data_IF_177063462339
#
_entry.id   IF_177063462339
#
_cell.length_a   1.000
_cell.length_b   1.000
_cell.length_c   1.000
_cell.angle_alpha   90.00
_cell.angle_beta   90.00
_cell.angle_gamma   90.00
#
_symmetry.space_group_name_H-M   'P 1'
#
loop_
_entity.id
_entity.type
_entity.pdbx_description
1 polymer ?
#
# COMPACT_ATOMS: atom_id res chain seq x y z
N UNK A 1 3.62 -9.99 14.99
CA UNK A 1 4.66 -10.84 14.66
C UNK A 1 5.69 -9.72 13.96
N UNK A 2 6.65 -9.16 14.36
CA UNK A 2 7.59 -8.22 14.02
C UNK A 2 8.80 -8.72 12.76
N UNK A 3 8.58 -8.26 11.41
CA UNK A 3 9.61 -9.06 11.07
C UNK A 3 10.68 -7.78 10.80
N UNK A 4 11.22 -7.14 11.69
CA UNK A 4 12.57 -6.50 10.87
C UNK A 4 13.31 -6.98 10.04
N UNK A 5 13.12 -6.60 8.61
CA UNK A 5 14.39 -7.42 7.46
C UNK A 5 15.32 -6.03 7.69
N UNK A 6 16.10 -6.16 9.00
CA UNK A 6 17.53 -5.39 9.04
C UNK A 6 18.43 -5.87 8.11
N UNK A 7 18.81 -5.32 6.63
CA UNK A 7 19.65 -5.82 6.05
C UNK A 7 20.61 -5.03 6.07
N UNK A 8 21.66 -4.91 6.63
CA UNK A 8 22.84 -3.99 6.83
C UNK A 8 23.99 -4.66 5.79
N UNK A 9 23.88 -4.03 4.78
CA UNK A 9 24.80 -3.73 3.28
C UNK A 9 23.89 -3.41 2.32
N UNK A 10 24.33 -2.17 2.38
CA UNK A 10 23.65 -1.48 1.22
C UNK A 10 22.36 -0.78 0.92
N UNK A 11 22.03 0.61 0.18
CA UNK A 11 21.45 1.34 0.08
C UNK A 11 20.14 0.91 -0.05
N UNK A 12 19.25 -0.42 0.37
CA UNK A 12 18.23 -0.76 0.23
C UNK A 12 17.25 -0.87 1.38
N UNK A 13 16.11 -0.34 1.77
CA UNK A 13 15.87 -0.27 3.34
C UNK A 13 13.70 -1.23 3.04
N UNK A 14 13.91 -2.13 4.18
CA UNK A 14 13.01 -2.53 4.38
C UNK A 14 11.77 -2.72 5.55
N UNK A 15 11.19 -1.88 5.73
CA UNK A 15 10.50 -2.34 7.36
C UNK A 15 8.88 -2.91 6.90
N UNK A 16 8.44 -4.00 7.77
CA UNK A 16 6.82 -3.72 7.84
C UNK A 16 7.08 -4.46 9.07
N UNK A 17 5.94 -3.84 9.44
CA UNK A 17 5.72 -4.48 10.68
C UNK A 17 4.03 -3.75 11.09
N UNK A 18 3.55 -5.38 11.55
CA UNK A 18 1.69 -5.65 11.99
C UNK A 18 1.92 -5.47 13.71
N UNK A 19 0.75 -4.89 14.41
CA UNK A 19 0.76 -4.50 15.72
C UNK A 19 -0.66 -4.72 16.11
N UNK A 20 -0.73 -6.12 16.63
CA UNK A 20 -2.20 -6.50 17.23
C UNK A 20 -1.87 -7.50 18.72
N UNK A 21 -2.97 -7.56 19.41
CA UNK A 21 -2.81 -8.36 20.72
C UNK A 21 -3.00 -9.72 20.98
N UNK A 22 -3.78 -10.20 19.80
CA UNK A 22 -4.01 -11.80 20.14
C UNK A 22 -4.57 -11.66 18.52
N UNK A 23 -5.10 -13.27 18.24
CA UNK A 23 -5.09 -13.95 16.94
C UNK A 23 -6.44 -13.46 16.13
N UNK A 24 -7.25 -12.68 17.15
CA UNK A 24 -8.55 -12.48 16.21
C UNK A 24 -8.40 -10.77 16.15
N UNK A 25 -7.18 -10.34 16.50
CA UNK A 25 -7.08 -9.17 15.76
C UNK A 25 -5.88 -8.98 14.81
N UNK A 26 -5.21 -10.03 14.85
CA UNK A 26 -4.48 -10.53 13.71
C UNK A 26 -5.45 -10.79 12.47
N UNK A 27 -6.58 -11.57 12.75
CA UNK A 27 -7.44 -12.30 11.30
C UNK A 27 -8.02 -10.74 10.93
N UNK A 28 -8.40 -9.78 11.97
CA UNK A 28 -8.82 -8.65 11.71
C UNK A 28 -8.22 -7.30 10.52
N UNK A 29 -6.77 -7.39 10.81
CA UNK A 29 -5.65 -7.02 10.40
C UNK A 29 -5.34 -7.65 8.90
N UNK A 30 -5.19 -8.93 9.00
CA UNK A 30 -5.39 -9.60 7.65
C UNK A 30 -6.86 -9.31 6.82
N UNK A 31 -7.97 -9.35 7.02
CA UNK A 31 -9.44 -8.99 6.30
C UNK A 31 -8.54 -7.35 5.81
N UNK A 32 -8.70 -6.19 6.96
CA UNK A 32 -8.11 -4.83 6.56
C UNK A 32 -7.12 -4.86 5.35
N UNK A 33 -6.47 -6.31 5.27
CA UNK A 33 -5.27 -5.89 4.23
C UNK A 33 -5.90 -6.55 3.02
N UNK A 34 -7.24 -7.31 2.57
CA UNK A 34 -7.31 -8.21 2.02
C UNK A 34 -8.29 -7.21 1.45
N UNK A 35 -9.19 -5.67 1.80
CA UNK A 35 -10.34 -4.92 1.05
C UNK A 35 -9.53 -4.59 -0.11
N UNK A 36 -10.06 -4.08 -0.70
CA UNK A 36 -9.58 -3.64 -2.22
C UNK A 36 -10.88 -2.73 -2.57
N UNK A 37 -10.02 -1.11 -2.98
CA UNK A 37 -11.37 -0.42 -3.33
C UNK A 37 -12.22 -1.01 -4.82
N UNK A 38 -13.47 -0.27 -5.13
CA UNK A 38 -14.20 -0.94 -5.83
C UNK A 38 -13.94 -0.63 -7.51
N UNK A 39 -13.81 -1.24 -8.60
CA UNK A 39 -13.18 -1.47 -9.87
C UNK A 39 -13.17 -0.20 -9.99
N UNK A 40 -14.49 0.17 -10.11
CA UNK A 40 -15.20 1.71 -10.81
C UNK A 40 -14.62 3.10 -10.08
N UNK A 41 -14.11 2.83 -8.40
CA UNK A 41 -13.26 4.06 -8.18
C UNK A 41 -11.67 4.19 -8.49
N UNK A 42 -11.06 3.37 -9.21
CA UNK A 42 -10.26 2.86 -9.83
C UNK A 42 -9.72 3.14 -10.59
N UNK A 43 -10.84 3.24 -12.14
CA UNK A 43 -10.64 3.43 -13.22
C UNK A 43 -11.55 4.75 -13.77
N UNK A 44 -12.29 5.22 -12.78
CA UNK A 44 -13.24 6.81 -13.31
C UNK A 44 -11.99 7.77 -12.77
N UNK A 45 -10.84 8.33 -13.84
CA UNK A 45 -10.03 9.29 -14.69
C UNK A 45 -9.00 9.23 -15.97
N UNK A 46 -9.41 9.16 -17.05
CA UNK A 46 -9.11 9.23 -18.66
C UNK A 46 -7.61 9.03 -18.51
N UNK A 47 -7.83 7.55 -18.28
CA UNK A 47 -6.41 6.89 -18.39
C UNK A 47 -6.33 5.90 -19.64
N UNK A 48 -6.05 6.21 -20.46
CA UNK A 48 -5.84 5.31 -22.09
C UNK A 48 -5.68 3.85 -21.91
N UNK A 49 -4.54 3.78 -21.11
CA UNK A 49 -3.93 2.52 -20.88
C UNK A 49 -4.82 1.76 -20.16
N UNK A 50 -5.72 2.02 -19.34
CA UNK A 50 -6.45 1.30 -18.49
C UNK A 50 -7.95 1.10 -19.15
N UNK A 51 -8.35 1.52 -19.85
CA UNK A 51 -9.50 1.33 -20.78
C UNK A 51 -8.89 -0.34 -21.33
N UNK A 52 -7.74 -0.42 -21.80
CA UNK A 52 -7.59 -1.78 -22.98
C UNK A 52 -7.46 -3.32 -21.40
N UNK A 53 -6.85 -2.40 -20.33
CA UNK A 53 -7.22 -3.55 -19.42
C UNK A 53 -7.85 -3.51 -18.23
N UNK A 54 -8.92 -2.76 -18.24
CA UNK A 54 -10.23 -2.68 -17.27
C UNK A 54 -11.23 -3.73 -17.95
N UNK A 55 -11.29 -3.86 -19.41
CA UNK A 55 -12.18 -4.73 -20.10
C UNK A 55 -11.87 -6.34 -20.16
N UNK A 56 -10.56 -6.39 -19.81
CA UNK A 56 -9.57 -7.85 -19.90
C UNK A 56 -9.47 -8.20 -18.82
N UNK A 57 -9.01 -7.69 -17.89
CA UNK A 57 -8.23 -8.39 -16.65
C UNK A 57 -9.26 -8.59 -14.99
N UNK A 58 -9.13 -9.24 -14.53
CA UNK A 58 -9.79 -9.56 -13.68
C UNK A 58 -9.33 -9.38 -12.30
N UNK A 59 -7.55 -9.09 -12.23
CA UNK A 59 -6.92 -8.20 -11.30
C UNK A 59 -7.77 -7.48 -10.27
N UNK A 60 -7.50 -7.64 -9.33
CA UNK A 60 -8.14 -6.52 -8.43
C UNK A 60 -7.13 -5.46 -7.83
N UNK A 61 -7.56 -4.26 -8.34
CA UNK A 61 -7.13 -2.90 -8.96
C UNK A 61 -6.78 -1.82 -7.35
N UNK A 62 -5.76 -2.13 -6.65
CA UNK A 62 -4.75 -1.05 -6.44
C UNK A 62 -4.41 -0.02 -6.15
N UNK A 63 -4.18 0.07 -7.53
CA UNK A 63 -2.95 1.16 -8.03
C UNK A 63 -3.97 2.30 -8.78
N UNK A 64 -3.54 3.44 -9.13
CA UNK A 64 -3.68 4.46 -9.68
C UNK A 64 -3.18 5.23 -10.97
N UNK A 65 -2.17 4.85 -11.38
CA UNK A 65 -1.00 5.46 -11.88
C UNK A 65 0.65 4.84 -11.78
N UNK A 66 0.79 4.96 -13.10
CA UNK A 66 2.00 4.18 -12.98
C UNK A 66 3.37 5.58 -13.21
N UNK A 67 4.71 5.31 -12.91
CA UNK A 67 5.59 6.55 -13.16
C UNK A 67 6.95 5.47 -12.89
N UNK A 68 7.63 5.81 -14.25
CA UNK A 68 8.40 4.93 -15.05
C UNK A 68 8.69 3.71 -14.34
N UNK A 69 7.69 2.74 -14.83
CA UNK A 69 7.42 0.94 -14.82
C UNK A 69 7.01 0.58 -13.16
N UNK A 70 7.00 1.79 -12.24
CA UNK A 70 6.05 1.39 -10.97
C UNK A 70 5.11 2.38 -10.37
N UNK A 71 4.09 1.15 -10.49
CA UNK A 71 2.62 1.76 -9.41
C UNK A 71 2.39 2.49 -8.94
N UNK A 72 1.87 3.32 -8.45
CA UNK A 72 1.35 4.25 -7.59
C UNK A 72 -0.08 4.05 -6.82
N UNK A 73 0.06 3.66 -4.94
CA UNK A 73 -1.03 3.17 -4.62
C UNK A 73 -2.32 4.34 -5.03
N UNK A 74 -3.77 3.33 -5.13
CA UNK A 74 -4.87 3.93 -4.93
C UNK A 74 -5.54 3.51 -3.16
N UNK A 75 -4.73 2.24 -2.92
CA UNK A 75 -5.40 1.58 -2.15
C UNK A 75 -3.90 1.03 -0.72
N UNK A 76 -3.91 1.18 0.14
CA UNK A 76 -2.76 -0.01 0.42
C UNK A 76 -3.86 -1.43 1.09
N UNK A 77 -3.17 -2.52 0.20
CA UNK A 77 -3.74 -3.93 0.55
C UNK A 77 -2.36 -4.92 0.61
N UNK A 78 -2.36 -6.02 0.94
CA UNK A 78 -1.36 -6.75 1.02
C UNK A 78 -0.24 -6.93 -0.68
N UNK A 79 -1.20 -6.99 -1.25
CA UNK A 79 -0.51 -6.71 -2.78
C UNK A 79 0.08 -5.72 -3.48
N UNK A 80 -0.43 -4.60 -2.62
CA UNK A 80 0.44 -3.24 -2.47
C UNK A 80 1.99 -3.40 -1.42
N UNK A 81 1.47 -4.02 -0.51
CA UNK A 81 2.86 -4.12 0.26
C UNK A 81 3.45 -5.21 -0.29
N UNK A 82 3.10 -6.30 -1.19
CA UNK A 82 3.73 -7.30 -1.99
C UNK A 82 4.80 -6.72 -2.94
N UNK A 83 4.00 -5.69 -3.84
CA UNK A 83 4.63 -5.24 -5.45
C UNK A 83 6.04 -4.37 -4.67
N UNK A 84 5.36 -3.43 -3.67
CA UNK A 84 6.79 -3.00 -3.50
C UNK A 84 8.18 -3.43 -2.81
N UNK A 85 7.46 -4.55 -1.65
CA UNK A 85 8.80 -5.32 -1.53
C UNK A 85 9.62 -6.20 -2.65
N UNK A 86 8.87 -6.15 -3.90
CA UNK A 86 9.56 -7.16 -5.30
C UNK A 86 10.16 -6.30 -5.60
N UNK A 87 9.72 -4.97 -5.95
CA UNK A 87 10.73 -3.66 -6.91
C UNK A 87 11.63 -3.51 -5.53
N UNK A 88 11.59 -2.94 -4.53
CA UNK A 88 12.78 -2.99 -4.06
C UNK A 88 13.77 -3.95 -3.91
N UNK A 89 13.25 -5.05 -4.28
CA UNK A 89 14.47 -6.13 -4.33
C UNK A 89 14.82 -6.93 -5.72
N UNK A 90 14.34 -6.10 -6.78
CA UNK A 90 14.30 -5.67 -8.03
C UNK A 90 15.30 -4.89 -8.37
N UNK A 91 15.59 -3.68 -7.47
CA UNK A 91 16.63 -2.44 -7.55
C UNK A 91 17.90 -2.91 -6.72
N UNK A 92 18.20 -4.70 -6.10
CA UNK A 92 19.01 -5.08 -5.93
C UNK A 92 19.72 -5.71 -7.13
N UNK A 93 19.12 -6.10 -7.79
CA UNK A 93 19.79 -7.24 -8.62
C UNK A 93 20.57 -6.18 -10.12
N UNK A 94 21.82 -7.39 -10.34
CA UNK A 94 22.91 -6.69 -11.59
C UNK A 94 21.82 -6.65 -12.85
N UNK A 95 21.05 -7.22 -13.31
CA UNK A 95 19.53 -7.02 -14.25
C UNK A 95 18.39 -7.37 -13.86
N UNK A 96 17.91 -6.01 -13.07
CA UNK A 96 16.25 -5.91 -12.89
C UNK A 96 15.59 -5.94 -14.42
N UNK A 97 14.48 -6.59 -13.71
CA UNK A 97 12.90 -6.79 -15.05
C UNK A 97 12.82 -5.65 -16.30
N UNK A 98 13.10 -4.16 -15.11
CA UNK A 98 13.08 -2.99 -16.17
C UNK A 98 14.60 -2.42 -16.29
N UNK A 99 14.86 -2.35 -18.04
CA UNK A 99 16.03 -1.98 -18.13
C UNK A 99 16.38 -0.52 -17.28
N UNK A 100 15.42 -0.03 -16.94
CA UNK A 100 16.06 1.45 -16.73
C UNK A 100 16.36 1.36 -14.61
N UNK A 101 15.66 0.61 -14.43
CA UNK A 101 16.25 0.14 -12.77
C UNK A 101 17.52 -0.11 -12.33
N UNK A 102 18.32 -0.48 -13.62
CA UNK A 102 19.47 -1.09 -13.59
C UNK A 102 20.70 0.30 -12.56
N UNK A 103 20.00 1.54 -12.97
CA UNK A 103 20.76 2.75 -12.31
C UNK A 103 20.00 3.20 -10.94
N UNK A 104 19.34 2.39 -10.10
CA UNK A 104 18.33 2.18 -8.97
C UNK A 104 19.55 2.13 -8.03
N UNK A 105 20.11 3.43 -7.11
CA UNK A 105 21.19 3.56 -5.94
C UNK A 105 20.79 3.15 -4.64
N UNK A 106 19.16 3.50 -4.66
CA UNK A 106 18.61 3.44 -3.47
C UNK A 106 17.52 3.44 -3.33
N UNK A 107 16.74 2.58 -2.48
CA UNK A 107 15.32 2.66 -1.91
C UNK A 107 14.73 2.40 -0.62
N UNK A 108 13.68 3.15 -0.21
CA UNK A 108 13.42 2.59 1.12
C UNK A 108 11.77 2.07 0.80
N UNK A 109 11.51 0.95 1.84
CA UNK A 109 9.61 0.65 1.56
C UNK A 109 9.75 0.84 3.33
N UNK A 110 8.44 1.31 3.49
CA UNK A 110 7.87 1.35 4.84
C UNK A 110 6.63 1.46 5.02
N UNK A 111 6.52 -0.04 6.28
CA UNK A 111 4.71 -0.48 5.67
C UNK A 111 4.40 -0.15 7.67
N UNK A 112 3.30 0.12 7.94
CA UNK A 112 3.21 -0.61 9.26
C UNK A 112 1.57 -0.95 8.90
N UNK A 113 0.92 -1.83 9.73
CA UNK A 113 -0.56 -2.08 10.21
C UNK A 113 -0.54 -1.88 12.06
N UNK A 114 -1.56 -1.22 12.43
CA UNK A 114 -2.21 -1.85 13.98
C UNK A 114 -3.53 -1.45 14.06
N UNK A 115 -4.15 -2.31 14.47
CA UNK A 115 -5.50 -2.38 15.06
C UNK A 115 -5.62 -1.69 16.70
N UNK A 116 -7.17 -1.21 17.06
CA UNK A 116 -7.38 -0.73 18.14
C UNK A 116 -8.90 -0.82 18.33
N UNK A 117 -9.36 -0.73 19.44
CA UNK A 117 -10.67 -1.06 19.46
C UNK A 117 -11.20 -0.07 20.13
N UNK A 118 -12.16 0.82 19.49
CA UNK A 118 -13.37 2.02 19.83
C UNK A 118 -14.35 1.88 20.42
N UNK A 119 -14.70 1.99 21.25
CA UNK A 119 -15.89 2.24 21.43
C UNK A 119 -17.24 2.78 21.33
N UNK A 120 -16.51 3.60 20.39
CA UNK A 120 -17.12 4.62 19.54
C UNK A 120 -16.18 5.13 18.51
N UNK A 121 -16.56 5.23 16.93
CA UNK A 121 -15.93 6.19 16.00
C UNK A 121 -16.85 6.72 15.29
N UNK A 122 -16.76 7.81 14.63
CA UNK A 122 -17.10 8.94 14.00
C UNK A 122 -16.36 8.33 12.79
N UNK A 123 -17.45 8.46 11.33
CA UNK A 123 -16.94 8.16 10.22
C UNK A 123 -17.90 8.99 9.13
N UNK A 124 -17.05 10.34 8.90
CA UNK A 124 -18.19 11.37 8.44
C UNK A 124 -19.36 11.75 8.97
N UNK A 125 -20.89 12.08 9.50
CA UNK A 125 -21.90 11.98 10.00
C UNK A 125 -22.42 10.83 10.43
N UNK A 126 -21.68 9.16 10.24
CA UNK A 126 -21.98 8.00 11.11
C UNK A 126 -21.14 7.58 11.70
N UNK A 127 -21.62 7.85 13.35
CA UNK A 127 -21.31 7.14 14.66
C UNK A 127 -21.59 5.49 14.62
N UNK A 128 -20.27 4.80 14.76
CA UNK A 128 -20.36 3.92 14.87
C UNK A 128 -20.19 3.48 16.37
N UNK A 129 -20.90 2.27 17.40
CA UNK A 129 -20.06 1.68 18.32
C UNK A 129 -19.22 0.62 18.14
N UNK A 130 -18.87 0.21 18.84
CA UNK A 130 -18.53 -1.16 19.31
C UNK A 130 -17.27 -1.79 18.11
N UNK A 131 -16.13 -0.88 17.54
CA UNK A 131 -15.56 -1.37 16.25
C UNK A 131 -14.10 -1.44 16.07
N UNK A 132 -13.43 -2.15 15.31
CA UNK A 132 -12.10 -2.09 15.24
C UNK A 132 -11.90 -1.13 13.95
N UNK A 133 -10.57 -0.38 14.48
CA UNK A 133 -10.02 0.52 13.89
C UNK A 133 -8.35 -0.22 13.13
N UNK A 134 -8.92 -0.30 11.99
CA UNK A 134 -7.10 -1.20 11.43
C UNK A 134 -6.44 0.17 11.06
N UNK A 135 -5.16 0.83 10.99
CA UNK A 135 -4.91 1.88 10.47
C UNK A 135 -3.38 1.01 9.83
N UNK A 136 -3.75 1.70 8.43
CA UNK A 136 -2.38 1.18 7.93
C UNK A 136 -1.69 2.29 7.15
N UNK A 137 -0.37 2.48 6.98
CA UNK A 137 0.43 3.33 6.51
C UNK A 137 1.56 3.17 5.97
N UNK A 138 2.16 3.34 4.58
CA UNK A 138 2.96 2.79 3.82
C UNK A 138 3.49 3.75 2.84
N UNK A 139 4.88 3.82 3.14
CA UNK A 139 5.79 4.68 2.73
C UNK A 139 6.77 4.22 1.51
N UNK A 140 6.88 4.35 0.74
CA UNK A 140 7.79 4.66 -0.70
C UNK A 140 9.10 4.88 -0.95
N UNK A 141 10.39 4.66 -1.20
CA UNK A 141 10.98 5.89 -2.17
C UNK A 141 12.10 4.97 -3.03
N UNK A 142 12.25 6.17 -3.95
CA UNK A 142 13.67 5.50 -5.03
C UNK A 142 14.74 6.42 -5.04
N UNK A 143 15.80 6.36 -5.33
CA UNK A 143 17.02 7.16 -5.68
C UNK A 143 17.87 6.54 -6.83
N UNK A 144 18.08 7.17 -7.76
CA UNK A 144 18.71 6.72 -9.04
C UNK A 144 19.95 7.78 -9.58
N UNK A 145 19.29 9.24 -8.66
CA UNK A 145 20.55 10.34 -9.18
C UNK A 145 19.74 11.79 -9.08
N UNK A 146 20.08 12.65 -9.67
CA UNK A 146 19.73 14.11 -9.41
C UNK A 146 18.95 14.41 -9.90
N UNK A 147 18.15 13.40 -11.05
CA UNK A 147 17.24 13.62 -12.04
C UNK A 147 16.13 12.70 -11.91
N UNK A 148 16.23 11.45 -10.95
CA UNK A 148 15.42 10.67 -10.77
C UNK A 148 15.63 10.19 -9.34
N UNK A 149 14.17 10.72 -9.04
CA UNK A 149 13.66 10.40 -7.40
C UNK A 149 12.07 10.25 -7.43
N UNK A 150 11.59 9.42 -6.88
CA UNK A 150 10.03 9.40 -6.73
C UNK A 150 9.73 9.04 -4.96
N UNK A 151 9.04 9.30 -4.01
CA UNK A 151 8.68 9.17 -3.27
C UNK A 151 7.33 9.60 -2.94
N UNK A 152 6.46 8.82 -2.12
CA UNK A 152 4.98 8.71 -1.71
C UNK A 152 5.11 8.56 -0.13
N UNK A 153 4.03 9.07 0.23
CA UNK A 153 3.31 8.39 1.63
C UNK A 153 1.91 8.00 1.17
N UNK A 154 1.07 7.24 2.16
CA UNK A 154 0.07 7.08 1.86
C UNK A 154 -0.54 6.39 3.31
N UNK A 155 -1.67 6.86 3.90
CA UNK A 155 -2.48 5.88 5.06
C UNK A 155 -4.07 5.82 4.41
N UNK A 156 -3.96 4.79 4.79
CA UNK A 156 -5.64 3.77 4.97
C UNK A 156 -6.07 3.27 6.17
N UNK A 157 -7.13 4.09 6.47
CA UNK A 157 -7.96 3.08 7.64
C UNK A 157 -9.13 2.36 7.64
N UNK A 158 -9.66 1.35 8.01
CA UNK A 158 -10.16 0.25 7.48
C UNK A 158 -10.82 -0.04 9.03
N UNK A 159 -12.61 0.25 9.06
CA UNK A 159 -13.46 0.34 10.16
C UNK A 159 -14.05 -1.29 9.92
N UNK A 160 -13.97 -2.09 11.15
CA UNK A 160 -14.31 -3.54 11.36
C UNK A 160 -15.47 -3.77 12.06
N UNK A 161 -16.59 -4.88 12.09
CA UNK A 161 -17.13 -5.33 13.71
C UNK A 161 -16.36 -6.14 13.98
N UNK A 162 -16.40 -6.90 15.30
CA UNK A 162 -15.59 -8.01 15.91
C UNK A 162 -15.66 -9.24 14.51
N UNK A 163 -16.76 -9.34 13.86
CA UNK A 163 -16.48 -10.64 12.72
C UNK A 163 -15.64 -10.17 11.57
N UNK A 164 -15.56 -8.64 11.35
CA UNK A 164 -14.61 -9.19 10.25
C UNK A 164 -15.53 -8.40 9.36
N UNK A 165 -16.24 -7.75 9.50
CA UNK A 165 -17.34 -7.37 7.94
C UNK A 165 -16.76 -5.33 8.07
N UNK A 166 -16.42 -5.34 6.78
CA UNK A 166 -16.27 -3.86 6.46
C UNK A 166 -16.95 -2.97 6.88
N UNK A 167 -17.36 -1.64 7.37
CA UNK A 167 -18.62 -1.41 7.93
C UNK A 167 -18.03 0.52 7.24
N UNK A 168 -16.81 0.49 7.03
CA UNK A 168 -16.51 1.89 6.02
C UNK A 168 -14.67 1.73 5.94
N UNK A 169 -14.12 2.57 4.72
CA UNK A 169 -13.08 2.77 4.33
C UNK A 169 -12.58 4.09 4.14
N UNK A 170 -11.33 4.46 4.77
CA UNK A 170 -11.00 5.55 4.26
C UNK A 170 -9.22 6.27 3.79
N UNK A 171 -9.16 7.08 3.11
CA UNK A 171 -7.64 6.70 2.88
C UNK A 171 -7.51 6.68 1.39
N UNK A 172 -8.52 5.66 0.84
CA UNK A 172 -8.61 5.75 -0.73
C UNK A 172 -8.53 7.09 -1.36
N UNK A 173 -7.71 6.54 -2.72
CA UNK A 173 -7.02 7.95 -3.57
C UNK A 173 -5.84 7.53 -4.21
N UNK A 174 -5.20 8.52 -5.01
CA UNK A 174 -4.09 8.28 -5.67
C UNK A 174 -3.06 8.76 -4.65
N UNK A 175 -2.11 8.34 -4.15
CA UNK A 175 -1.13 8.87 -3.34
C UNK A 175 -0.49 9.81 -4.57
N UNK A 176 0.05 10.73 -2.89
CA UNK A 176 0.51 12.33 -3.76
C UNK A 176 2.16 11.28 -4.16
N UNK A 177 2.64 11.66 -5.11
CA UNK A 177 4.09 11.16 -5.39
C UNK A 177 5.06 12.57 -5.53
N UNK A 178 5.75 12.81 -5.22
CA UNK A 178 6.92 13.82 -5.15
C UNK A 178 7.89 12.90 -6.28
N UNK A 179 8.11 14.14 -7.48
CA UNK A 179 9.07 13.83 -8.54
C UNK A 179 10.73 14.70 -8.98
N UNK A 180 11.20 14.14 -8.38
CA UNK A 180 12.47 15.06 -9.04
C UNK A 180 13.65 14.87 -10.18
#
# INVERSE_FOLDING_TARGET
>A
LTIKALNRSGSHTVSISRRFANEDEEKLVRIAEAVYPARSEVTQKDDPIRKTEAGVSKERLWWCKEFDGVRIPYAITKSAVAYYLEVSKEFEKKKPREPFWSNMKSSSLMYSASITRKESYQTGEVTRKDVYVVSMKLGWSQYCGMRCAMAFEKSRTIILDEKGEVLAVEGDGCARSKVS
#
